data_IF_702483521648
#
_entry.id   IF_702483521648
#
_cell.length_a   1.000
_cell.length_b   1.000
_cell.length_c   1.000
_cell.angle_alpha   90.00
_cell.angle_beta   90.00
_cell.angle_gamma   90.00
#
_symmetry.space_group_name_H-M   'P 1'
#
loop_
_entity.id
_entity.type
_entity.pdbx_description
1 polymer ?
#
# COMPACT_ATOMS: atom_id res chain seq x y z
N UNK A 1 -4.97 -4.91 3.06
CA UNK A 1 -4.39 -4.69 1.58
C UNK A 1 -4.35 -3.52 1.32
N UNK A 2 -3.68 -2.78 0.41
CA UNK A 2 -3.90 -1.74 0.01
C UNK A 2 -3.78 -1.86 -1.79
N UNK A 3 -4.11 -0.75 -2.19
CA UNK A 3 -4.18 -0.84 -4.09
C UNK A 3 -3.78 0.47 -4.04
N UNK A 4 -3.22 0.50 -5.33
CA UNK A 4 -2.24 1.92 -5.99
C UNK A 4 -2.93 1.73 -7.37
N UNK A 5 -3.10 2.77 -8.07
CA UNK A 5 -3.57 3.06 -9.57
C UNK A 5 -2.63 3.92 -10.35
N UNK A 6 -1.83 3.40 -11.51
CA UNK A 6 -1.04 4.88 -12.43
C UNK A 6 -1.79 5.03 -13.27
N UNK A 7 -2.46 6.39 -13.32
CA UNK A 7 -3.23 6.82 -14.34
C UNK A 7 -2.44 7.61 -15.40
N UNK A 8 -1.12 7.85 -15.48
CA UNK A 8 -0.16 8.73 -16.11
C UNK A 8 0.17 7.37 -17.23
N UNK A 9 0.08 6.38 -17.19
CA UNK A 9 0.34 5.34 -18.13
C UNK A 9 -0.78 5.51 -19.13
N UNK A 10 -0.71 5.20 -20.44
CA UNK A 10 -1.55 4.79 -21.30
C UNK A 10 -2.78 4.23 -21.16
N UNK A 11 -2.18 2.88 -20.47
CA UNK A 11 -3.07 2.01 -20.19
C UNK A 11 -3.21 2.15 -18.33
N UNK A 12 -4.14 2.01 -17.58
CA UNK A 12 -3.96 2.45 -15.83
C UNK A 12 -3.66 1.12 -15.77
N UNK A 13 -2.67 1.04 -14.86
CA UNK A 13 -1.77 0.09 -13.90
C UNK A 13 -2.37 -0.35 -12.69
N UNK A 14 -2.50 -1.37 -12.58
CA UNK A 14 -2.55 -1.53 -11.06
C UNK A 14 -1.50 -2.16 -10.25
N UNK A 15 -0.85 -1.75 -8.98
CA UNK A 15 -0.44 -2.30 -8.23
C UNK A 15 -1.37 -2.90 -6.61
N UNK A 16 -0.74 -3.85 -5.53
CA UNK A 16 -1.22 -4.52 -4.77
C UNK A 16 0.00 -4.17 -3.71
N UNK A 17 -0.03 -3.89 -2.39
CA UNK A 17 0.64 -3.79 -1.42
C UNK A 17 -0.36 -4.54 0.28
N UNK A 18 0.66 -5.68 -0.06
CA UNK A 18 -0.23 -6.31 1.44
C UNK A 18 0.82 -6.74 2.41
N UNK A 19 0.47 -7.01 3.90
CA UNK A 19 1.19 -7.28 4.86
C UNK A 19 0.56 -8.71 4.62
N UNK A 20 2.46 -9.69 4.70
CA UNK A 20 2.41 -11.15 5.40
C UNK A 20 2.40 -11.28 6.61
N UNK A 21 2.55 -12.86 7.30
CA UNK A 21 2.65 -13.05 8.18
C UNK A 21 4.18 -13.50 8.26
N UNK A 22 5.41 -13.26 8.94
CA UNK A 22 5.93 -13.51 9.65
C UNK A 22 6.26 -13.99 10.98
N UNK A 23 7.45 -14.90 10.82
CA UNK A 23 8.00 -15.63 12.16
C UNK A 23 8.49 -14.72 13.03
N UNK A 24 9.23 -13.69 12.35
CA UNK A 24 9.46 -12.35 13.36
C UNK A 24 10.06 -10.98 12.03
N UNK A 25 9.11 -9.67 12.97
CA UNK A 25 8.86 -8.79 12.18
C UNK A 25 8.11 -8.62 11.07
N UNK A 26 7.98 -7.80 10.53
CA UNK A 26 7.04 -7.70 9.61
C UNK A 26 7.21 -7.27 8.10
N UNK A 27 6.52 -7.91 6.96
CA UNK A 27 6.61 -8.12 6.08
C UNK A 27 5.95 -7.37 5.08
N UNK A 28 5.91 -6.84 3.82
CA UNK A 28 5.27 -6.12 2.98
C UNK A 28 5.72 -6.61 1.35
N UNK A 29 4.53 -7.14 0.29
CA UNK A 29 4.62 -7.98 -0.76
C UNK A 29 3.83 -6.66 -1.36
N UNK A 30 4.84 -6.05 -2.07
CA UNK A 30 4.67 -5.34 -3.64
C UNK A 30 4.34 -6.08 -4.52
N UNK A 31 2.67 -6.38 -4.92
CA UNK A 31 2.78 -6.74 -6.57
C UNK A 31 2.66 -6.00 -7.53
N UNK A 32 3.35 -5.76 -8.33
CA UNK A 32 2.82 -4.81 -9.45
C UNK A 32 2.93 -5.34 -10.76
N UNK A 33 2.64 -4.62 -12.02
CA UNK A 33 1.32 -5.14 -12.66
C UNK A 33 2.14 -6.21 -13.78
N UNK A 34 3.03 -6.16 -14.44
CA UNK A 34 3.94 -6.87 -14.70
C UNK A 34 4.26 -8.73 -14.56
N UNK A 35 3.97 -8.74 -13.06
CA UNK A 35 4.27 -10.23 -12.59
C UNK A 35 5.27 -10.26 -11.29
N UNK A 36 5.82 -9.11 -11.69
CA UNK A 36 7.06 -8.61 -10.53
C UNK A 36 6.23 -8.46 -9.12
N UNK A 37 7.24 -9.21 -7.86
CA UNK A 37 6.69 -9.01 -6.52
C UNK A 37 8.17 -8.75 -5.64
N UNK A 38 7.89 -7.36 -5.11
CA UNK A 38 9.47 -7.11 -3.98
C UNK A 38 8.48 -7.35 -3.06
N UNK A 39 9.55 -7.72 -1.75
CA UNK A 39 9.60 -7.79 -0.52
C UNK A 39 10.31 -7.03 0.16
N UNK A 40 9.79 -6.78 1.00
CA UNK A 40 10.04 -5.72 2.01
C UNK A 40 9.96 -5.96 3.45
N UNK A 41 11.38 -6.44 4.01
CA UNK A 41 11.29 -7.10 5.45
C UNK A 41 11.44 -5.69 6.29
N UNK A 42 10.75 -5.93 7.59
CA UNK A 42 10.87 -4.56 8.72
C UNK A 42 11.48 -5.06 9.83
N UNK A 43 12.59 -5.03 10.72
CA UNK A 43 12.92 -5.89 11.97
C UNK A 43 11.39 -5.34 13.34
N UNK A 44 10.88 -4.09 13.13
CA UNK A 44 10.18 -3.64 13.89
C UNK A 44 9.19 -3.09 13.42
N UNK A 45 7.94 -2.37 14.47
CA UNK A 45 6.67 -1.61 13.90
C UNK A 45 7.53 -0.31 13.51
N UNK A 46 8.46 0.74 14.08
CA UNK A 46 8.95 1.82 14.31
C UNK A 46 9.63 1.85 12.56
N UNK A 47 10.66 0.81 12.08
CA UNK A 47 10.55 0.40 10.73
C UNK A 47 9.61 -0.23 9.79
N UNK A 48 8.65 -0.72 10.12
CA UNK A 48 7.45 -0.66 9.36
C UNK A 48 6.50 0.78 9.04
N UNK A 49 6.49 1.73 10.29
CA UNK A 49 6.00 2.79 9.89
C UNK A 49 6.63 3.61 8.82
N UNK A 50 8.17 3.88 9.06
CA UNK A 50 9.23 4.52 8.55
C UNK A 50 9.45 4.22 6.89
N UNK A 51 9.18 2.81 6.90
CA UNK A 51 9.42 2.10 5.42
C UNK A 51 8.19 1.98 4.65
N UNK A 52 6.93 2.16 5.22
CA UNK A 52 5.91 2.05 4.83
C UNK A 52 5.66 3.57 4.09
N UNK A 53 5.76 4.66 4.73
CA UNK A 53 6.05 5.73 4.30
C UNK A 53 7.23 6.58 3.44
N UNK A 54 8.07 5.52 3.28
CA UNK A 54 8.86 5.90 2.34
C UNK A 54 8.64 5.02 1.28
N UNK A 55 8.30 3.96 1.43
CA UNK A 55 7.69 3.23 -0.30
C UNK A 55 6.11 3.85 -0.51
N UNK A 56 5.16 4.45 0.26
CA UNK A 56 4.47 5.30 -0.14
C UNK A 56 4.96 6.67 -0.89
N UNK A 57 5.80 7.51 -0.62
CA UNK A 57 6.42 8.42 -1.29
C UNK A 57 7.31 8.14 -2.59
N UNK A 58 7.90 6.84 -2.49
CA UNK A 58 8.43 6.28 -3.98
C UNK A 58 7.25 6.04 -5.01
N UNK A 59 6.15 5.73 -4.52
CA UNK A 59 5.39 4.90 -5.21
C UNK A 59 4.32 6.27 -5.95
N UNK A 60 4.31 7.51 -5.26
CA UNK A 60 3.86 8.76 -5.22
C UNK A 60 4.47 9.70 -6.49
N UNK A 61 6.40 9.61 -6.10
CA UNK A 61 6.75 10.17 -7.26
C UNK A 61 7.07 9.26 -8.19
N UNK A 62 6.96 7.71 -8.65
CA UNK A 62 6.14 7.00 -9.66
C UNK A 62 5.32 7.40 -10.39
N UNK A 63 4.15 8.44 -9.91
CA UNK A 63 2.49 8.53 -10.32
C UNK A 63 1.88 7.29 -9.90
N UNK A 64 2.02 6.26 -8.91
CA UNK A 64 0.95 5.75 -8.04
C UNK A 64 0.50 6.54 -7.31
N UNK A 65 -0.66 6.12 -7.47
CA UNK A 65 -1.62 7.06 -6.64
C UNK A 65 -2.74 5.88 -5.67
N UNK A 66 -2.84 5.32 -4.03
CA UNK A 66 -3.66 4.94 -3.65
C UNK A 66 -5.23 4.75 -4.28
N UNK A 67 -5.42 4.03 -4.53
CA UNK A 67 -7.04 3.35 -4.82
C UNK A 67 -8.01 2.81 -3.77
N UNK A 68 -7.32 3.03 -2.47
CA UNK A 68 -8.37 3.34 -0.93
C UNK A 68 -7.94 4.56 -0.55
N UNK A 69 -8.54 5.69 -0.35
CA UNK A 69 -9.15 5.92 1.26
C UNK A 69 -9.54 5.13 1.74
N UNK A 70 -9.09 4.93 3.40
CA UNK A 70 -9.45 3.80 4.07
C UNK A 70 -11.38 4.76 4.01
N UNK A 71 -12.24 3.46 3.69
CA UNK A 71 -13.38 3.96 4.43
C UNK A 71 -13.71 4.69 5.57
N UNK A 72 -14.25 6.42 5.66
CA UNK A 72 -14.29 6.63 7.02
C UNK A 72 -15.55 6.07 7.88
N UNK A 73 -15.28 4.98 8.10
CA UNK A 73 -16.42 4.53 9.31
C UNK A 73 -16.45 5.33 10.53
N UNK A 74 -17.02 6.46 10.06
CA UNK A 74 -17.84 7.42 10.75
C UNK A 74 -18.74 7.57 10.13
N UNK A 75 -20.06 7.10 9.71
CA UNK A 75 -21.05 7.25 9.70
C UNK A 75 -21.92 7.82 10.66
N UNK A 76 -21.81 8.40 11.85
CA UNK A 76 -22.99 8.32 13.28
C UNK A 76 -24.22 8.25 12.52
N UNK A 77 -25.01 6.70 12.72
CA UNK A 77 -26.22 6.80 12.68
C UNK A 77 -27.11 7.55 13.58
N UNK A 78 -27.19 8.93 13.56
CA UNK A 78 -28.59 9.32 14.02
C UNK A 78 -29.56 9.79 13.02
N UNK A 79 -30.90 9.31 12.79
CA UNK A 79 -31.44 8.65 13.55
C UNK A 79 -32.52 9.97 14.59
N UNK A 80 -33.24 9.77 14.23
CA UNK A 80 -34.35 11.13 14.84
C UNK A 80 -34.87 11.44 14.30
#
# INVERSE_FOLDING_TARGET
MVRFINRRLREPRRLTVRRIRARSGHRLVVAYPDGLRRLHAFADDAALVSGTAALQAALAAEGWEPLQRPAPRWRPAAGG
#
